data_IF_472448992886
#
_entry.id   IF_472448992886
#
_cell.length_a   1.000
_cell.length_b   1.000
_cell.length_c   1.000
_cell.angle_alpha   90.00
_cell.angle_beta   90.00
_cell.angle_gamma   90.00
#
_symmetry.space_group_name_H-M   'P 1'
#
loop_
_entity.id
_entity.type
_entity.pdbx_description
1 polymer ?
#
# COMPACT_ATOMS: atom_id res chain seq x y z
N UNK A 1 -11.21 27.93 -18.84
CA UNK A 1 -10.84 26.56 -19.74
C UNK A 1 -10.93 25.59 -19.14
N UNK A 2 -11.84 24.79 -19.55
CA UNK A 2 -11.88 23.28 -18.34
C UNK A 2 -11.17 22.40 -19.34
N UNK A 3 -10.35 22.13 -18.86
CA UNK A 3 -9.47 20.70 -19.53
C UNK A 3 -9.88 19.51 -18.62
N UNK A 4 -10.81 19.10 -18.74
CA UNK A 4 -10.98 17.98 -18.18
C UNK A 4 -9.94 16.49 -18.58
N UNK A 5 -8.96 16.67 -17.53
CA UNK A 5 -7.81 15.77 -17.96
C UNK A 5 -8.60 14.45 -17.27
N UNK A 6 -9.36 13.74 -18.06
CA UNK A 6 -10.35 12.48 -17.18
C UNK A 6 -8.96 11.88 -16.54
N UNK A 7 -8.82 11.37 -15.05
CA UNK A 7 -8.65 10.19 -14.99
C UNK A 7 -8.85 9.24 -15.10
N UNK A 8 -7.98 8.44 -16.00
CA UNK A 8 -8.38 6.77 -16.56
C UNK A 8 -8.23 6.00 -15.60
N UNK A 9 -8.95 5.15 -15.07
CA UNK A 9 -8.67 4.36 -14.21
C UNK A 9 -8.65 3.45 -15.51
N UNK A 10 -7.29 2.60 -15.27
CA UNK A 10 -6.94 1.86 -16.30
C UNK A 10 -6.80 0.41 -15.13
N UNK A 11 -6.52 -0.64 -16.10
CA UNK A 11 -6.34 -1.81 -15.66
C UNK A 11 -5.36 -2.75 -16.74
N UNK A 12 -4.19 -3.63 -16.38
CA UNK A 12 -3.22 -4.45 -16.45
C UNK A 12 -3.45 -5.46 -16.39
N UNK A 13 -3.22 -6.48 -17.05
CA UNK A 13 -2.77 -8.17 -16.62
C UNK A 13 -1.07 -8.30 -16.81
N UNK A 14 -0.40 -8.60 -15.69
CA UNK A 14 0.86 -9.07 -15.75
C UNK A 14 1.06 -10.34 -16.49
N UNK A 15 1.74 -10.40 -17.95
CA UNK A 15 1.48 -11.62 -18.28
C UNK A 15 2.57 -12.72 -17.67
N UNK A 16 3.35 -12.77 -16.54
CA UNK A 16 4.20 -13.77 -15.88
C UNK A 16 3.26 -14.42 -14.58
N UNK A 17 2.85 -13.65 -14.45
CA UNK A 17 2.04 -13.80 -13.10
C UNK A 17 0.01 -14.44 -13.05
N UNK A 18 -0.36 -13.46 -14.17
CA UNK A 18 -1.67 -13.18 -14.19
C UNK A 18 -2.39 -12.51 -13.50
N UNK A 19 -1.62 -11.59 -12.69
CA UNK A 19 -2.20 -10.78 -11.80
C UNK A 19 -2.90 -9.36 -12.63
N UNK A 20 -4.01 -9.02 -12.12
CA UNK A 20 -4.64 -8.01 -12.78
C UNK A 20 -3.86 -6.77 -11.76
N UNK A 21 -3.68 -5.49 -12.09
CA UNK A 21 -3.64 -4.46 -11.44
C UNK A 21 -4.85 -3.38 -11.76
N UNK A 22 -5.19 -2.74 -11.16
CA UNK A 22 -5.87 -1.84 -11.31
C UNK A 22 -5.47 -0.39 -10.62
N UNK A 23 -5.11 0.84 -11.33
CA UNK A 23 -4.65 1.88 -11.33
C UNK A 23 -5.16 3.09 -12.05
N UNK A 24 -4.78 4.26 -11.49
CA UNK A 24 -4.94 5.62 -11.69
C UNK A 24 -3.60 5.88 -12.43
N UNK A 25 -4.47 6.46 -13.43
CA UNK A 25 -2.87 6.91 -14.57
C UNK A 25 -3.32 8.52 -15.12
N UNK A 26 -2.25 9.35 -15.03
CA UNK A 26 -2.23 10.49 -15.78
C UNK A 26 -1.05 10.83 -16.45
N UNK A 27 -0.46 10.79 -17.35
CA UNK A 27 0.74 11.30 -18.07
C UNK A 27 1.31 12.51 -17.96
N UNK A 28 2.19 13.16 -17.46
CA UNK A 28 3.44 14.10 -17.40
C UNK A 28 2.30 15.55 -18.50
N UNK A 29 1.94 15.99 -18.08
CA UNK A 29 1.73 17.60 -19.42
C UNK A 29 2.62 18.32 -18.97
N UNK A 30 3.75 18.40 -18.52
CA UNK A 30 5.37 19.07 -18.80
C UNK A 30 6.11 17.90 -19.05
N UNK A 31 6.69 17.83 -19.69
CA UNK A 31 7.92 16.55 -20.76
C UNK A 31 8.86 16.63 -19.22
N UNK A 32 9.51 17.48 -19.12
CA UNK A 32 10.60 17.93 -17.84
C UNK A 32 9.93 17.48 -16.49
N UNK A 33 8.83 17.22 -16.36
CA UNK A 33 8.59 16.68 -14.99
C UNK A 33 8.48 14.80 -14.87
N UNK A 34 8.29 14.47 -13.62
CA UNK A 34 8.68 13.06 -13.50
C UNK A 34 7.38 12.50 -12.92
N UNK A 35 7.12 11.04 -13.40
CA UNK A 35 6.23 10.74 -13.32
C UNK A 35 6.32 10.09 -11.85
N UNK A 36 5.19 10.59 -11.22
CA UNK A 36 4.98 9.83 -9.28
C UNK A 36 4.54 8.70 -9.17
N UNK A 37 4.95 7.40 -8.75
CA UNK A 37 4.25 6.63 -8.44
C UNK A 37 3.99 6.49 -7.17
N UNK A 38 2.57 6.30 -6.55
CA UNK A 38 2.14 6.99 -5.65
C UNK A 38 1.32 5.25 -5.31
N UNK A 39 2.05 4.93 -3.90
CA UNK A 39 1.49 3.36 -3.39
C UNK A 39 1.08 3.31 -2.04
N UNK A 40 -0.33 2.84 -1.93
CA UNK A 40 -1.17 2.99 -0.97
C UNK A 40 -0.48 2.31 0.43
N UNK A 41 -1.44 2.58 1.62
CA UNK A 41 -1.05 1.84 2.37
C UNK A 41 -2.32 0.80 2.83
N UNK A 42 -2.57 0.08 3.83
CA UNK A 42 -3.70 -0.64 4.74
C UNK A 42 -4.65 0.10 5.31
N UNK A 43 -5.78 0.21 5.71
CA UNK A 43 -6.88 -0.75 4.41
C UNK A 43 -7.27 -0.22 3.29
N UNK A 44 -6.15 0.52 2.72
CA UNK A 44 -6.88 1.36 1.54
C UNK A 44 -6.52 1.02 0.40
N UNK A 45 -6.75 1.80 -0.80
CA UNK A 45 -6.37 1.93 -1.87
C UNK A 45 -6.03 2.89 -2.48
N UNK A 46 -5.75 2.78 -4.13
CA UNK A 46 -5.20 3.74 -4.61
C UNK A 46 -5.88 5.59 -4.30
N UNK A 47 -7.30 5.23 -3.87
CA UNK A 47 -8.17 6.62 -3.43
C UNK A 47 -7.73 7.21 -2.47
N UNK A 48 -6.84 6.98 -1.76
CA UNK A 48 -5.94 7.61 -0.44
C UNK A 48 -5.41 8.71 -0.84
N UNK A 49 -4.77 8.70 -2.60
CA UNK A 49 -3.95 10.18 -3.34
C UNK A 49 -5.07 10.81 -3.71
N UNK A 50 -6.34 10.29 -3.32
CA UNK A 50 -7.55 11.86 -4.57
C UNK A 50 -6.85 13.08 -4.01
N UNK A 51 -6.60 13.73 -3.04
CA UNK A 51 -6.20 14.86 -3.11
C UNK A 51 -4.88 15.43 -3.76
N UNK A 52 -3.95 14.28 -3.77
CA UNK A 52 -3.04 14.92 -4.24
C UNK A 52 -2.51 14.52 -5.58
N UNK A 53 -3.47 13.61 -6.40
CA UNK A 53 -3.51 13.10 -7.73
C UNK A 53 -3.59 14.64 -7.98
N UNK A 54 -4.93 15.25 -8.18
CA UNK A 54 -5.48 16.41 -8.65
C UNK A 54 -4.50 17.68 -8.35
N UNK A 55 -3.73 17.89 -7.32
CA UNK A 55 -2.75 18.81 -7.06
C UNK A 55 -1.15 18.34 -8.19
N UNK A 56 -0.66 17.08 -8.24
CA UNK A 56 0.57 17.10 -8.67
C UNK A 56 -0.02 17.10 -10.36
N UNK A 57 -0.71 16.59 -10.68
CA UNK A 57 -1.31 16.35 -12.26
C UNK A 57 -1.51 17.73 -12.56
N UNK A 58 -1.82 19.01 -11.92
CA UNK A 58 -2.21 20.39 -12.12
C UNK A 58 -0.72 21.17 -12.07
N UNK A 59 -0.07 20.46 -11.51
CA UNK A 59 1.43 21.30 -11.79
C UNK A 59 2.50 20.61 -12.61
N UNK A 60 1.56 19.69 -13.49
CA UNK A 60 2.39 18.81 -14.59
C UNK A 60 3.24 17.93 -14.43
N UNK A 61 3.01 17.26 -13.06
CA UNK A 61 3.57 15.88 -13.03
C UNK A 61 2.94 14.66 -13.76
N UNK A 62 3.26 13.59 -13.47
CA UNK A 62 3.17 12.40 -14.26
C UNK A 62 2.30 11.98 -12.69
N UNK A 63 1.51 10.98 -13.14
CA UNK A 63 0.87 9.81 -11.34
C UNK A 63 0.53 8.85 -12.25
N UNK A 64 0.88 7.58 -11.13
CA UNK A 64 1.00 6.39 -11.40
C UNK A 64 -0.11 6.11 -10.36
N UNK A 65 -0.45 5.63 -9.93
CA UNK A 65 -1.00 5.05 -8.28
C UNK A 65 -2.11 3.83 -8.16
N UNK A 66 -1.39 3.07 -8.51
CA UNK A 66 -2.23 1.00 -8.43
C UNK A 66 -2.99 1.02 -7.06
N UNK A 67 -4.11 0.11 -7.21
CA UNK A 67 -4.56 -0.80 -6.12
C UNK A 67 -3.37 -1.57 -6.01
N UNK A 68 -2.90 -1.90 -5.07
CA UNK A 68 -1.68 -2.93 -4.48
C UNK A 68 -2.46 -4.12 -4.99
N UNK A 69 -1.54 -5.42 -4.91
CA UNK A 69 -2.19 -6.62 -5.21
C UNK A 69 -2.77 -6.80 -3.37
N UNK A 70 -4.12 -7.98 -3.74
CA UNK A 70 -4.84 -7.66 -2.89
C UNK A 70 -5.85 -6.93 -2.38
N UNK A 71 -6.10 -5.50 -3.25
CA UNK A 71 -6.49 -4.32 -2.61
C UNK A 71 -7.29 -4.20 -4.12
N UNK A 72 -8.24 -3.05 -3.94
CA UNK A 72 -8.95 -2.55 -4.31
C UNK A 72 -9.85 -2.94 -5.91
N UNK A 73 -9.55 -2.86 -7.39
CA UNK A 73 -9.57 -3.45 -8.33
C UNK A 73 -8.49 -4.64 -8.83
N UNK A 74 -7.38 -4.72 -7.88
CA UNK A 74 -6.25 -5.44 -8.61
C UNK A 74 -7.13 -7.06 -7.97
N UNK A 75 -5.90 -7.77 -8.57
CA UNK A 75 -6.51 -9.50 -8.42
C UNK A 75 -5.64 -9.53 -6.92
N UNK A 76 -6.59 -10.83 -6.27
CA UNK A 76 -6.41 -11.29 -4.36
C UNK A 76 -6.38 -12.55 -4.69
N UNK A 77 -5.16 -12.83 -5.08
CA UNK A 77 -4.76 -14.15 -4.90
C UNK A 77 -4.80 -14.83 -3.66
N UNK A 78 -5.46 -16.10 -3.21
CA UNK A 78 -5.56 -16.50 -2.06
C UNK A 78 -3.82 -17.55 -1.71
N UNK A 79 -2.91 -17.78 -2.86
CA UNK A 79 -1.79 -18.06 -2.37
C UNK A 79 -1.06 -17.01 -1.50
N UNK A 80 -0.12 -17.49 -0.32
CA UNK A 80 0.56 -15.98 0.09
C UNK A 80 1.55 -15.94 -0.50
N UNK A 81 2.35 -16.85 -1.62
CA UNK A 81 3.87 -16.33 -2.80
C UNK A 81 3.75 -15.25 -3.29
N UNK A 82 2.84 -14.93 -4.15
CA UNK A 82 2.57 -13.89 -4.65
C UNK A 82 2.61 -12.51 -4.19
N UNK A 83 2.39 -12.52 -2.53
CA UNK A 83 2.42 -11.13 -1.88
C UNK A 83 4.12 -10.94 -1.46
N UNK A 84 4.96 -11.71 -1.55
CA UNK A 84 6.39 -11.40 -1.56
C UNK A 84 6.93 -9.82 -2.28
N UNK A 85 7.53 -9.26 -1.71
CA UNK A 85 7.92 -7.84 -2.33
C UNK A 85 8.65 -7.82 -3.20
N UNK A 86 9.38 -9.15 -3.32
CA UNK A 86 10.35 -9.07 -4.87
C UNK A 86 9.80 -9.55 -6.14
N UNK A 87 8.59 -10.17 -5.59
CA UNK A 87 7.40 -10.23 -6.85
C UNK A 87 6.38 -9.08 -6.84
N UNK A 88 6.17 -8.96 -6.36
CA UNK A 88 4.82 -7.52 -6.39
C UNK A 88 5.78 -6.14 -6.74
N UNK A 89 6.89 -6.31 -6.78
CA UNK A 89 8.31 -5.36 -7.42
C UNK A 89 8.39 -5.34 -8.69
N UNK A 90 8.73 -6.98 -8.68
CA UNK A 90 8.45 -7.61 -10.58
C UNK A 90 7.18 -6.98 -11.43
N UNK A 91 5.80 -7.30 -10.83
CA UNK A 91 4.92 -6.74 -11.61
C UNK A 91 4.65 -5.82 -11.50
N UNK A 92 5.21 -4.87 -10.43
CA UNK A 92 5.04 -3.48 -10.66
C UNK A 92 6.16 -2.65 -11.79
N UNK A 93 6.99 -3.24 -11.46
CA UNK A 93 8.18 -2.96 -12.78
C UNK A 93 7.39 -3.08 -14.24
N UNK A 94 6.27 -4.62 -14.63
CA UNK A 94 5.71 -4.54 -15.68
C UNK A 94 4.91 -3.17 -15.84
N UNK A 95 4.11 -3.25 -15.01
CA UNK A 95 2.71 -2.18 -15.03
C UNK A 95 3.71 -0.72 -15.67
N UNK A 96 4.80 -0.37 -15.04
CA UNK A 96 5.16 0.45 -15.38
C UNK A 96 5.60 0.47 -17.17
N UNK A 97 6.34 -0.13 -17.29
CA UNK A 97 6.85 -1.11 -18.56
C UNK A 97 5.35 -1.18 -19.92
N UNK A 98 4.50 -1.20 -19.05
CA UNK A 98 3.35 -1.27 -20.18
C UNK A 98 2.84 -0.08 -20.50
N UNK A 99 3.13 1.45 -19.67
CA UNK A 99 2.88 2.85 -19.88
C UNK A 99 3.84 3.25 -20.67
N UNK A 100 5.49 2.64 -20.38
CA UNK A 100 6.41 3.73 -21.46
C UNK A 100 6.95 4.09 -20.48
N UNK A 101 6.63 4.09 -19.07
CA UNK A 101 7.61 4.82 -18.18
C UNK A 101 8.78 4.23 -17.51
N UNK A 102 9.84 4.63 -17.85
CA UNK A 102 11.51 4.25 -17.85
C UNK A 102 11.63 4.72 -16.15
N UNK A 103 11.41 5.52 -15.60
CA UNK A 103 11.91 5.85 -14.13
C UNK A 103 10.62 6.62 -13.46
N UNK A 104 10.64 6.76 -12.03
CA UNK A 104 9.89 7.31 -11.08
C UNK A 104 10.39 8.22 -10.24
N UNK A 105 9.41 8.85 -9.42
CA UNK A 105 9.78 9.33 -8.24
C UNK A 105 8.40 8.27 -7.40
N UNK A 106 9.20 7.41 -6.55
CA UNK A 106 8.24 6.75 -5.57
C UNK A 106 7.82 7.03 -3.94
N UNK A 107 6.64 7.09 -4.14
CA UNK A 107 6.15 7.41 -2.98
C UNK A 107 5.62 6.25 -2.12
N UNK A 108 5.37 5.91 -0.93
CA UNK A 108 5.11 5.31 0.07
C UNK A 108 4.83 5.19 0.99
N UNK A 109 3.00 4.77 1.24
CA UNK A 109 2.83 5.09 2.65
C UNK A 109 2.49 3.74 3.49
N UNK A 110 2.41 3.58 4.40
CA UNK A 110 2.46 2.68 5.38
C UNK A 110 3.11 1.07 4.39
N UNK A 111 2.09 0.09 3.91
CA UNK A 111 2.58 -1.47 3.10
C UNK A 111 3.43 -0.70 1.61
N UNK A 112 2.88 0.42 1.16
CA UNK A 112 3.11 0.82 -0.04
C UNK A 112 4.95 1.27 0.24
N UNK A 113 5.44 1.91 1.34
CA UNK A 113 6.82 1.59 1.84
C UNK A 113 7.44 0.35 1.75
N UNK A 114 6.95 -0.36 2.01
CA UNK A 114 7.11 -2.09 1.75
C UNK A 114 7.45 -2.43 0.44
N UNK A 115 6.75 -2.08 -0.23
CA UNK A 115 6.77 -2.45 -1.84
C UNK A 115 7.91 -1.81 -2.39
N UNK A 116 7.73 -0.26 -1.96
CA UNK A 116 9.11 1.01 -2.65
C UNK A 116 10.15 0.13 -2.11
N UNK A 117 10.52 -0.45 -0.87
CA UNK A 117 11.64 -0.78 -0.41
C UNK A 117 12.58 -1.80 -1.53
N UNK A 118 11.20 -2.75 -1.80
CA UNK A 118 11.61 -3.83 -2.97
C UNK A 118 12.36 -3.10 -4.38
N UNK A 119 11.23 -2.02 -4.54
CA UNK A 119 11.52 -1.68 -5.86
C UNK A 119 12.98 -1.30 -5.95
N UNK A 120 12.86 -0.22 -4.96
CA UNK A 120 14.86 0.92 -4.85
C UNK A 120 15.97 -0.48 -4.69
N UNK A 121 15.57 -1.62 -4.50
CA UNK A 121 16.35 -2.38 -3.87
C UNK A 121 16.97 -3.83 -5.03
N UNK A 122 15.49 -4.04 -5.57
CA UNK A 122 15.94 -4.71 -7.01
C UNK A 122 15.66 -4.16 -8.14
N UNK A 123 15.38 -3.09 -8.01
CA UNK A 123 15.24 -2.27 -9.67
C UNK A 123 15.64 -0.96 -9.23
N UNK A 124 16.95 -0.32 -8.38
CA UNK A 124 17.66 0.57 -8.21
C UNK A 124 17.06 1.70 -10.03
N UNK A 125 17.66 1.01 -10.70
CA UNK A 125 17.58 2.02 -12.25
C UNK A 125 16.16 2.60 -12.61
N UNK A 126 15.33 2.29 -11.90
CA UNK A 126 13.87 2.67 -12.29
C UNK A 126 13.32 3.43 -11.65
N UNK A 127 14.01 3.79 -10.24
CA UNK A 127 13.76 4.74 -9.30
C UNK A 127 14.16 6.04 -8.68
N UNK A 128 14.65 7.01 -9.28
CA UNK A 128 15.42 8.21 -9.65
C UNK A 128 15.41 8.85 -7.75
N UNK A 129 14.14 9.19 -6.93
CA UNK A 129 13.90 9.60 -5.58
C UNK A 129 13.13 8.64 -4.99
N UNK A 130 12.94 8.85 -4.03
CA UNK A 130 12.05 7.64 -3.09
C UNK A 130 11.55 8.69 -1.74
N UNK A 131 10.24 8.35 -1.88
CA UNK A 131 9.92 9.37 -0.13
C UNK A 131 8.74 7.73 0.53
N UNK A 132 9.04 8.33 1.72
CA UNK A 132 8.54 7.60 2.80
C UNK A 132 7.58 8.07 4.01
N UNK A 133 6.57 7.84 3.76
CA UNK A 133 5.53 8.03 4.67
C UNK A 133 4.64 7.27 5.66
N UNK A 134 4.24 7.76 7.02
CA UNK A 134 4.49 7.35 8.39
C UNK A 134 4.89 5.28 8.57
N UNK A 135 5.80 4.62 7.80
CA UNK A 135 6.73 3.67 7.89
C UNK A 135 8.15 4.23 7.37
N UNK A 136 9.15 3.85 8.07
CA UNK A 136 10.31 4.34 7.73
C UNK A 136 10.88 3.24 6.43
N UNK A 137 12.53 3.28 6.12
CA UNK A 137 12.31 2.50 5.21
C UNK A 137 13.14 0.91 5.99
N UNK A 138 12.98 -0.07 5.71
CA UNK A 138 13.13 -1.35 6.40
C UNK A 138 14.41 -2.29 5.17
N UNK A 139 15.46 -2.58 5.71
CA UNK A 139 16.01 -3.79 4.91
C UNK A 139 15.06 -4.95 4.69
N UNK A 140 14.90 -5.70 3.85
CA UNK A 140 14.13 -7.08 3.87
C UNK A 140 15.45 -7.83 4.29
N UNK A 141 14.50 -9.56 4.72
CA UNK A 141 15.38 -10.44 5.08
C UNK A 141 15.43 -10.15 6.46
N UNK A 142 15.14 -9.31 7.28
CA UNK A 142 15.02 -9.37 9.01
C UNK A 142 13.74 -10.21 9.03
N UNK A 143 13.75 -11.29 9.39
CA UNK A 143 12.82 -11.78 10.39
C UNK A 143 12.42 -11.38 11.33
N UNK A 144 10.79 -11.01 11.60
CA UNK A 144 10.17 -10.12 12.09
C UNK A 144 9.55 -11.16 13.12
N UNK A 145 9.21 -11.15 14.57
CA UNK A 145 8.79 -12.19 15.17
C UNK A 145 7.94 -11.26 16.37
N UNK A 146 6.62 -11.19 15.51
CA UNK A 146 5.89 -10.54 16.51
C UNK A 146 5.10 -10.87 17.68
N UNK A 147 5.27 -11.90 17.97
CA UNK A 147 5.51 -12.31 19.36
C UNK A 147 6.41 -11.88 20.12
N UNK A 148 7.45 -11.83 19.97
CA UNK A 148 8.40 -11.30 20.59
C UNK A 148 8.28 -9.63 20.84
N UNK A 149 8.11 -8.81 19.43
CA UNK A 149 7.55 -7.51 19.35
C UNK A 149 6.42 -7.10 20.34
N UNK A 150 5.35 -7.59 20.32
CA UNK A 150 4.05 -8.17 21.33
C UNK A 150 4.39 -7.93 22.40
N UNK A 151 5.39 -8.98 23.06
CA UNK A 151 6.32 -8.56 24.10
C UNK A 151 6.72 -7.70 25.09
N UNK A 152 7.51 -7.00 23.97
CA UNK A 152 8.55 -5.94 24.21
C UNK A 152 7.46 -4.24 24.01
N UNK A 153 6.40 -4.86 23.53
CA UNK A 153 5.60 -3.31 23.59
C UNK A 153 4.58 -2.95 24.80
N UNK A 154 4.27 -4.69 24.78
CA UNK A 154 3.51 -4.72 26.16
C UNK A 154 4.39 -4.08 27.79
N UNK A 155 5.34 -4.71 27.40
CA UNK A 155 6.29 -4.32 28.72
C UNK A 155 6.84 -2.43 28.71
N UNK A 156 7.12 -2.11 27.24
CA UNK A 156 6.74 -0.78 27.16
C UNK A 156 6.00 0.26 27.24
N UNK A 157 4.62 0.46 26.87
CA UNK A 157 3.98 1.20 26.69
C UNK A 157 2.33 0.51 27.19
N UNK A 158 2.77 -0.79 27.78
CA UNK A 158 1.55 -1.70 28.64
C UNK A 158 0.16 -1.93 27.71
N UNK A 159 0.46 -2.44 26.40
CA UNK A 159 -0.23 -3.09 25.61
C UNK A 159 0.09 -3.82 24.19
N UNK A 160 0.14 -5.04 24.05
CA UNK A 160 0.65 -5.37 22.53
C UNK A 160 0.01 -4.64 21.43
N UNK A 161 1.47 -3.75 20.89
CA UNK A 161 1.37 -2.70 19.47
C UNK A 161 0.55 -3.44 18.05
N UNK A 162 0.97 -5.11 17.98
CA UNK A 162 0.78 -5.90 17.03
C UNK A 162 -0.31 -7.15 16.83
N UNK A 163 -0.81 -6.79 18.06
CA UNK A 163 -1.58 -7.78 18.70
C UNK A 163 -2.92 -7.96 17.28
N UNK A 164 -3.29 -7.42 17.17
CA UNK A 164 -4.06 -6.92 15.34
C UNK A 164 -3.63 -7.86 14.46
N UNK A 165 -2.44 -8.13 14.09
CA UNK A 165 -1.75 -8.97 13.10
C UNK A 165 -1.92 -10.11 13.39
N UNK A 166 -2.10 -10.92 14.81
CA UNK A 166 -2.95 -12.10 14.87
C UNK A 166 -4.08 -12.14 14.29
N UNK A 167 -5.15 -11.55 14.64
CA UNK A 167 -6.21 -11.24 14.36
C UNK A 167 -6.70 -11.43 13.11
N UNK A 168 -5.81 -11.01 12.48
CA UNK A 168 -5.81 -10.58 10.43
C UNK A 168 -5.16 -11.82 10.29
N UNK A 169 -4.44 -12.87 10.52
CA UNK A 169 -3.70 -13.98 10.09
C UNK A 169 -4.72 -15.35 10.63
N UNK A 170 -5.55 -15.16 11.26
CA UNK A 170 -6.44 -15.91 12.44
C UNK A 170 -7.61 -16.33 11.14
N UNK A 171 -7.66 -17.96 11.26
CA UNK A 171 -9.34 -18.02 10.28
C UNK A 171 -10.19 -17.73 10.55
N UNK A 172 -11.29 -17.06 9.77
CA UNK A 172 -12.63 -16.73 9.88
C UNK A 172 -12.35 -15.30 10.01
N UNK A 173 -10.91 -14.22 10.42
CA UNK A 173 -11.06 -12.73 10.64
C UNK A 173 -11.70 -11.92 9.54
N UNK A 174 -11.34 -12.86 7.95
CA UNK A 174 -12.07 -11.59 6.90
C UNK A 174 -13.55 -11.65 7.18
N UNK A 175 -14.51 -12.79 7.90
CA UNK A 175 -16.29 -12.70 7.92
C UNK A 175 -16.21 -12.02 9.19
N UNK A 176 -15.28 -11.96 9.77
CA UNK A 176 -15.70 -11.19 11.32
C UNK A 176 -15.72 -9.63 10.95
N UNK A 177 -14.71 -9.05 10.34
CA UNK A 177 -14.52 -7.93 9.77
C UNK A 177 -15.58 -7.58 8.72
N UNK A 178 -15.81 -8.11 7.17
CA UNK A 178 -16.56 -8.28 6.58
C UNK A 178 -18.48 -8.23 7.22
N UNK A 179 -18.39 -8.69 8.56
CA UNK A 179 -19.63 -8.83 9.31
C UNK A 179 -20.02 -7.39 10.53
N UNK A 180 -18.79 -6.65 9.98
CA UNK A 180 -18.35 -5.64 11.29
C UNK A 180 -17.83 -4.73 10.55
N UNK A 181 -18.01 -4.65 9.28
CA UNK A 181 -16.91 -3.53 8.55
C UNK A 181 -16.58 -2.42 8.93
N UNK A 182 -18.03 -1.50 9.21
CA UNK A 182 -18.64 -0.26 9.60
C UNK A 182 -17.65 -0.12 11.15
N UNK A 183 -17.62 -0.80 12.25
CA UNK A 183 -17.00 -0.98 13.52
C UNK A 183 -15.40 -0.99 13.05
N UNK A 184 -14.79 -2.29 12.31
CA UNK A 184 -13.60 -2.16 11.88
C UNK A 184 -13.04 -0.82 11.07
N UNK A 185 -13.44 -0.24 10.36
CA UNK A 185 -13.23 1.29 9.87
C UNK A 185 -13.49 2.50 10.72
N UNK A 186 -14.13 2.44 11.94
CA UNK A 186 -14.76 3.33 12.80
C UNK A 186 -13.05 2.65 13.62
N UNK A 187 -12.97 2.03 13.85
CA UNK A 187 -11.75 1.89 14.78
C UNK A 187 -10.51 1.87 14.27
N UNK A 188 -10.23 1.87 13.36
CA UNK A 188 -9.07 2.02 12.08
C UNK A 188 -8.63 3.66 11.87
N UNK A 189 -9.65 4.18 11.93
CA UNK A 189 -9.66 5.64 10.97
C UNK A 189 -10.15 6.45 12.33
N UNK A 190 -10.34 5.82 13.25
CA UNK A 190 -10.79 6.74 14.62
C UNK A 190 -10.29 7.93 14.83
N UNK A 191 -10.94 9.00 15.42
CA UNK A 191 -11.06 10.56 15.63
C UNK A 191 -9.61 10.75 16.89
N UNK A 192 -9.63 9.79 18.02
CA UNK A 192 -9.21 9.48 19.12
C UNK A 192 -8.41 7.85 18.94
N UNK A 193 -6.84 7.95 18.67
CA UNK A 193 -5.69 7.01 18.52
C UNK A 193 -5.95 6.01 20.02
N UNK A 194 -6.05 6.61 21.25
CA UNK A 194 -6.15 5.91 22.19
C UNK A 194 -6.88 5.07 21.98
N UNK A 195 -8.06 4.56 21.62
CA UNK A 195 -8.99 3.74 21.00
C UNK A 195 -8.44 2.66 20.69
N UNK A 196 -7.30 2.77 19.94
CA UNK A 196 -6.34 1.20 20.01
C UNK A 196 -5.71 0.47 20.36
N UNK A 197 -5.36 1.40 21.84
CA UNK A 197 -5.08 0.82 23.11
C UNK A 197 -5.73 -0.47 23.77
N UNK A 198 -7.09 -0.52 23.70
CA UNK A 198 -7.74 -1.45 24.08
C UNK A 198 -9.02 -1.79 23.06
N UNK A 199 -9.01 -1.70 22.01
CA UNK A 199 -10.28 -1.86 20.94
C UNK A 199 -8.93 -2.20 19.30
N UNK A 200 -7.86 -2.05 19.01
CA UNK A 200 -7.36 -2.62 17.97
C UNK A 200 -6.21 -2.97 18.38
N UNK A 201 -4.88 -2.77 18.84
CA UNK A 201 -3.63 -3.21 19.27
C UNK A 201 -3.74 -4.26 19.70
N UNK A 202 -4.44 -4.64 21.26
CA UNK A 202 -4.04 -5.74 21.87
C UNK A 202 -4.28 -6.85 21.31
N UNK A 203 -3.66 -8.27 22.07
CA UNK A 203 -4.63 -9.66 21.76
C UNK A 203 -6.14 -9.55 21.89
N UNK A 204 -6.43 -10.20 21.28
CA UNK A 204 -7.54 -10.74 21.03
C UNK A 204 -8.89 -9.30 21.67
N UNK A 205 -8.29 -8.36 20.67
CA UNK A 205 -9.38 -7.23 21.10
C UNK A 205 -9.97 -7.12 19.96
N UNK A 206 -9.68 -7.58 18.83
CA UNK A 206 -10.58 -7.31 17.71
C UNK A 206 -11.33 -8.66 17.41
N UNK A 207 -11.53 -9.02 18.28
CA UNK A 207 -12.01 -11.02 18.34
C UNK A 207 -13.97 -10.25 18.94
N UNK A 208 -13.99 -9.52 19.90
CA UNK A 208 -14.88 -9.08 20.55
C UNK A 208 -15.76 -7.68 20.27
#
# INVERSE_FOLDING_TARGET
MSSSLSSKNKSFTVAKTGHKYAYVHHPPSNPSKPTLLLLHGFPSTSYDWRHQIPFLTSLGYGVIAPDLLGYGSSSKPLDVKPYIGQSMAADMISVLDHEGINNVVGVGHDWGTYLLTHLILWYPERVERCVFVSVAFHVPGRKMDVQVLNEMTRKAVGYEALGYWMFFTAPGSGKVIGDNWETFFNIIYCADASLWEKHFAPLGAMEK
#
